data_IF_474323135765
#
_entry.id   IF_474323135765
#
_cell.length_a   1.000
_cell.length_b   1.000
_cell.length_c   1.000
_cell.angle_alpha   90.00
_cell.angle_beta   90.00
_cell.angle_gamma   90.00
#
_symmetry.space_group_name_H-M   'P 1'
#
loop_
_entity.id
_entity.type
_entity.pdbx_description
1 polymer ?
#
# COMPACT_ATOMS: atom_id res chain seq x y z
N UNK A 1 22.73 -56.68 9.29
CA UNK A 1 22.36 -55.87 8.03
C UNK A 1 22.53 -54.30 8.07
N UNK A 2 23.60 -54.05 8.24
CA UNK A 2 23.79 -52.36 8.00
C UNK A 2 24.08 -51.80 6.93
N UNK A 3 22.67 -50.73 5.93
CA UNK A 3 22.99 -50.37 5.20
C UNK A 3 23.89 -49.04 5.24
N UNK A 4 25.10 -48.74 4.67
CA UNK A 4 25.95 -47.99 4.45
C UNK A 4 24.85 -46.98 3.36
N UNK A 5 24.71 -45.64 3.87
CA UNK A 5 23.89 -44.95 2.96
C UNK A 5 25.17 -43.40 2.43
N UNK A 6 25.71 -44.19 0.98
CA UNK A 6 26.62 -43.52 0.50
C UNK A 6 25.74 -41.66 0.58
N UNK A 7 26.74 -40.74 1.08
CA UNK A 7 26.00 -39.13 0.79
C UNK A 7 26.79 -39.05 -0.62
N UNK A 8 25.90 -38.94 -1.61
CA UNK A 8 26.28 -37.93 -2.77
C UNK A 8 26.42 -36.14 -3.12
N UNK A 9 27.90 -36.09 -3.07
CA UNK A 9 28.10 -35.05 -2.78
C UNK A 9 27.73 -33.78 -4.61
N UNK A 10 26.69 -33.75 -4.60
CA UNK A 10 26.00 -32.76 -5.09
C UNK A 10 26.68 -31.36 -5.20
N UNK A 11 27.59 -31.04 -6.29
CA UNK A 11 28.12 -30.01 -6.76
C UNK A 11 27.42 -28.48 -6.78
N UNK A 12 27.38 -28.04 -5.40
CA UNK A 12 27.09 -26.59 -4.82
C UNK A 12 27.54 -25.57 -5.79
N UNK A 13 26.69 -25.61 -6.97
CA UNK A 13 27.02 -24.45 -8.07
C UNK A 13 26.77 -22.85 -6.98
N UNK A 14 27.78 -21.66 -6.92
CA UNK A 14 27.26 -21.03 -6.15
C UNK A 14 25.91 -20.20 -6.29
N UNK A 15 25.72 -19.84 -5.27
CA UNK A 15 23.71 -18.87 -5.64
C UNK A 15 24.10 -17.29 -6.36
N UNK A 16 23.73 -17.37 -7.21
CA UNK A 16 23.64 -16.41 -7.92
C UNK A 16 23.55 -15.34 -7.33
N UNK A 17 23.95 -14.22 -6.86
CA UNK A 17 23.65 -13.45 -5.90
C UNK A 17 23.59 -12.26 -6.71
N UNK A 18 22.30 -12.13 -6.96
CA UNK A 18 21.04 -11.27 -7.41
C UNK A 18 21.29 -10.03 -7.07
N UNK A 19 22.15 -9.39 -7.69
CA UNK A 19 22.90 -8.32 -7.04
C UNK A 19 21.85 -6.90 -6.77
N UNK A 20 21.18 -7.25 -5.51
CA UNK A 20 19.67 -6.50 -5.19
C UNK A 20 20.27 -4.20 -5.78
N UNK A 21 21.24 -4.03 -5.62
CA UNK A 21 21.96 -3.15 -5.87
C UNK A 21 21.13 -1.67 -7.05
N UNK A 22 21.39 -3.01 -8.26
CA UNK A 22 20.88 -1.54 -9.37
C UNK A 22 19.29 -1.63 -9.51
N UNK A 23 18.53 -1.03 -8.77
CA UNK A 23 17.44 -0.77 -8.73
C UNK A 23 17.33 0.68 -8.30
N UNK A 24 17.91 1.42 -9.78
CA UNK A 24 17.82 2.61 -10.03
C UNK A 24 16.69 3.41 -9.62
N UNK A 25 16.33 3.39 -8.28
CA UNK A 25 14.99 4.26 -7.69
C UNK A 25 15.24 5.58 -8.13
N UNK A 26 13.76 6.25 -8.41
CA UNK A 26 14.04 7.41 -9.17
C UNK A 26 13.76 8.20 -7.53
N UNK A 27 14.42 8.74 -6.79
CA UNK A 27 14.71 9.25 -5.53
C UNK A 27 13.26 9.55 -5.09
N UNK A 28 12.25 10.28 -5.98
CA UNK A 28 10.68 10.66 -5.90
C UNK A 28 10.06 9.70 -5.43
N UNK A 29 10.29 8.48 -6.06
CA UNK A 29 9.90 6.73 -5.62
C UNK A 29 9.96 6.73 -4.28
N UNK A 30 11.17 6.67 -3.94
CA UNK A 30 12.05 6.63 -2.84
C UNK A 30 10.96 7.16 -1.44
N UNK A 31 10.94 8.31 -1.89
CA UNK A 31 10.35 9.14 -0.66
C UNK A 31 8.80 8.85 -0.69
N UNK A 32 7.97 8.79 -1.71
CA UNK A 32 6.79 8.64 -1.44
C UNK A 32 6.73 6.89 -1.14
N UNK A 33 7.34 6.18 -1.10
CA UNK A 33 7.45 5.21 -0.36
C UNK A 33 7.94 5.32 1.24
N UNK A 34 8.35 6.05 1.26
CA UNK A 34 8.80 6.62 2.78
C UNK A 34 7.58 7.13 3.62
N UNK A 35 7.43 8.34 3.05
CA UNK A 35 5.75 8.67 3.28
C UNK A 35 4.97 7.85 4.08
N UNK A 36 4.21 6.73 2.69
CA UNK A 36 3.51 5.12 2.99
C UNK A 36 4.00 4.80 4.57
N UNK A 37 5.05 4.71 4.33
CA UNK A 37 5.35 3.79 5.29
C UNK A 37 5.43 4.29 6.54
N UNK A 38 5.37 5.44 6.93
CA UNK A 38 5.14 6.50 8.47
C UNK A 38 3.55 7.23 8.39
N UNK A 39 2.69 7.22 7.49
CA UNK A 39 1.18 6.94 8.04
C UNK A 39 0.96 5.40 8.10
N UNK A 40 1.99 4.18 7.34
CA UNK A 40 0.72 3.03 8.00
C UNK A 40 1.48 2.97 9.62
N UNK A 41 2.50 3.49 9.68
CA UNK A 41 3.17 2.89 10.84
C UNK A 41 2.23 3.72 11.98
N UNK A 42 2.05 5.20 11.96
CA UNK A 42 0.74 6.02 12.57
C UNK A 42 -0.18 5.33 12.75
N UNK A 43 -1.13 4.94 11.58
CA UNK A 43 -2.23 4.36 11.70
C UNK A 43 -2.39 2.63 12.67
N UNK A 44 -1.15 1.87 12.60
CA UNK A 44 -1.26 0.48 12.86
C UNK A 44 -0.66 1.26 14.76
N UNK A 45 -0.26 2.44 14.91
CA UNK A 45 -0.23 2.80 16.48
C UNK A 45 -1.57 3.11 17.00
N UNK A 46 -2.44 3.91 16.49
CA UNK A 46 -3.56 4.15 16.59
C UNK A 46 -4.57 3.31 16.79
N UNK A 47 -4.28 2.28 15.90
CA UNK A 47 -5.39 0.68 16.07
C UNK A 47 -4.93 0.28 17.40
N UNK A 48 -3.21 0.02 17.63
CA UNK A 48 -3.03 -0.84 19.11
C UNK A 48 -3.64 0.39 20.22
N UNK A 49 -3.56 1.57 20.30
CA UNK A 49 -4.23 2.46 21.26
C UNK A 49 -6.10 2.26 21.61
N UNK A 50 -7.01 1.76 20.05
CA UNK A 50 -7.90 1.79 20.42
C UNK A 50 -7.62 -0.30 20.81
N UNK A 51 -7.17 -0.87 20.52
CA UNK A 51 -7.16 -2.40 20.75
C UNK A 51 -7.21 -2.20 22.92
N UNK A 52 -6.20 -1.16 22.60
CA UNK A 52 -5.84 -1.10 24.36
C UNK A 52 -7.08 -0.33 24.98
N UNK A 53 -7.79 0.36 24.58
CA UNK A 53 -9.17 1.32 25.17
C UNK A 53 -10.44 0.17 25.25
N UNK A 54 -10.21 -0.28 24.19
CA UNK A 54 -11.72 -1.67 23.78
C UNK A 54 -11.39 -2.84 25.17
N UNK A 55 -9.95 -3.33 25.27
CA UNK A 55 -9.79 -4.27 26.29
C UNK A 55 -10.03 -3.79 27.23
N UNK A 56 -9.44 -2.50 27.78
CA UNK A 56 -9.54 -1.98 28.91
C UNK A 56 -10.91 -1.90 29.26
N UNK A 57 -11.82 -1.33 28.88
CA UNK A 57 -13.63 -1.16 28.59
C UNK A 57 -14.10 -2.27 28.95
N UNK A 58 -13.40 -3.60 28.23
CA UNK A 58 -14.30 -5.12 28.39
C UNK A 58 -13.81 -5.59 29.32
N UNK A 59 -12.68 -5.31 30.17
CA UNK A 59 -12.27 -5.51 31.65
C UNK A 59 -13.07 -5.24 32.63
N UNK A 60 -13.90 -3.94 32.45
CA UNK A 60 -14.09 -2.85 33.39
C UNK A 60 -15.56 -3.61 33.32
N UNK A 61 -16.34 -3.43 32.14
CA UNK A 61 -17.30 -4.10 31.51
C UNK A 61 -17.88 -5.94 32.91
N UNK A 62 -17.02 -6.55 32.37
CA UNK A 62 -16.83 -7.96 32.62
C UNK A 62 -16.79 -7.93 34.41
N UNK A 63 -16.46 -7.06 35.04
CA UNK A 63 -15.81 -6.89 36.27
C UNK A 63 -17.44 -6.44 37.01
N UNK A 64 -18.26 -5.36 35.86
CA UNK A 64 -19.70 -4.87 36.73
C UNK A 64 -20.64 -5.65 36.88
N UNK A 65 -20.55 -6.77 35.45
CA UNK A 65 -21.51 -7.99 34.95
C UNK A 65 -21.03 -9.17 36.06
N UNK A 66 -20.27 -9.78 36.44
CA UNK A 66 -19.77 -10.08 37.65
C UNK A 66 -20.20 -9.94 39.09
N UNK A 67 -20.40 -8.33 39.32
CA UNK A 67 -20.52 -7.98 40.51
C UNK A 67 -22.31 -7.54 40.56
N UNK A 68 -23.08 -8.16 39.60
CA UNK A 68 -24.64 -8.29 39.97
C UNK A 68 -24.98 -6.49 39.65
N UNK A 69 -24.33 -5.97 39.47
CA UNK A 69 -25.06 -3.96 39.57
C UNK A 69 -25.73 -4.43 38.40
N UNK A 70 -27.00 -2.80 38.76
CA UNK A 70 -27.44 -2.62 37.82
C UNK A 70 -27.82 -2.81 36.09
N UNK A 71 -28.25 -3.44 35.65
CA UNK A 71 -28.19 -3.74 33.66
C UNK A 71 -28.00 -2.53 33.13
N UNK A 72 -28.67 -1.33 33.45
CA UNK A 72 -28.49 -0.04 32.79
C UNK A 72 -27.05 0.37 32.50
N UNK A 73 -25.95 0.35 33.25
CA UNK A 73 -24.90 0.61 33.38
C UNK A 73 -23.87 -0.56 32.11
N UNK A 74 -24.27 -1.57 32.51
CA UNK A 74 -23.81 -2.88 31.56
C UNK A 74 -23.70 -2.68 30.17
N UNK A 75 -24.95 -2.44 30.00
CA UNK A 75 -25.62 -1.71 28.84
C UNK A 75 -24.64 -0.98 27.91
N UNK A 76 -24.64 0.19 28.12
CA UNK A 76 -23.38 1.18 27.79
C UNK A 76 -22.56 1.10 27.85
N UNK A 77 -21.33 0.29 28.91
CA UNK A 77 -20.23 -0.46 28.58
C UNK A 77 -19.90 -1.40 27.42
N UNK A 78 -20.91 -2.20 27.04
CA UNK A 78 -20.67 -3.19 26.41
C UNK A 78 -21.07 -2.48 24.85
N UNK A 79 -21.87 -1.06 24.74
CA UNK A 79 -22.19 -0.80 23.67
C UNK A 79 -20.62 -0.12 23.23
N UNK A 80 -19.94 0.07 24.33
CA UNK A 80 -18.45 0.79 24.03
C UNK A 80 -17.48 0.04 23.46
N UNK A 81 -17.48 -1.08 24.14
CA UNK A 81 -16.64 -2.07 23.98
C UNK A 81 -16.80 -2.37 22.36
N UNK A 82 -17.95 -2.16 21.87
CA UNK A 82 -18.23 -3.11 20.17
C UNK A 82 -18.29 -1.67 19.86
N UNK A 83 -18.28 -0.22 19.95
CA UNK A 83 -18.34 0.78 19.39
C UNK A 83 -16.38 0.81 19.11
N UNK A 84 -15.56 0.90 20.46
CA UNK A 84 -14.03 0.58 20.36
C UNK A 84 -13.04 -0.65 19.00
N UNK A 85 -14.03 -1.24 19.39
CA UNK A 85 -13.28 -2.45 18.61
C UNK A 85 -14.16 -2.69 16.94
N UNK A 86 -15.32 -1.80 16.63
CA UNK A 86 -15.84 -1.53 15.52
C UNK A 86 -14.70 -0.56 14.89
N UNK A 87 -14.43 0.43 15.77
CA UNK A 87 -13.87 1.88 14.62
C UNK A 87 -12.72 1.56 15.05
N UNK A 88 -11.53 0.84 15.93
CA UNK A 88 -10.38 0.11 15.77
C UNK A 88 -10.40 -0.49 14.53
N UNK A 89 -11.47 -1.36 14.05
CA UNK A 89 -11.26 -2.28 12.96
C UNK A 89 -11.33 -1.05 11.52
N UNK A 90 -11.91 -0.34 11.55
CA UNK A 90 -12.48 0.59 10.53
C UNK A 90 -11.10 1.68 10.31
N UNK A 91 -10.49 1.68 11.40
CA UNK A 91 -9.27 2.73 11.40
C UNK A 91 -7.98 1.64 10.58
N UNK A 92 -8.15 0.39 10.93
CA UNK A 92 -7.26 -0.76 10.50
C UNK A 92 -7.63 -0.91 8.73
N UNK A 93 -9.07 -0.57 8.31
CA UNK A 93 -9.28 -0.23 7.01
C UNK A 93 -9.39 1.19 6.42
N UNK A 94 -7.94 2.17 6.83
CA UNK A 94 -7.68 3.28 5.99
C UNK A 94 -9.10 4.20 6.29
N UNK A 95 -10.22 4.08 7.16
CA UNK A 95 -11.33 4.95 6.65
C UNK A 95 -10.73 6.39 7.85
N UNK A 96 -11.17 7.33 7.04
CA UNK A 96 -10.63 8.65 7.96
C UNK A 96 -11.52 8.75 9.03
N UNK A 97 -12.98 8.90 8.13
CA UNK A 97 -13.58 9.11 9.30
C UNK A 97 -14.34 8.41 10.25
N UNK A 98 -14.03 6.98 10.30
CA UNK A 98 -13.39 6.19 11.61
C UNK A 98 -13.04 6.67 12.40
N UNK A 99 -11.34 7.25 12.40
CA UNK A 99 -10.78 7.64 13.25
C UNK A 99 -11.13 9.23 13.61
N UNK A 100 -11.82 9.74 12.86
CA UNK A 100 -12.22 10.85 13.52
C UNK A 100 -13.56 10.80 14.61
N UNK A 101 -14.51 9.85 14.20
CA UNK A 101 -15.54 9.49 15.10
C UNK A 101 -14.95 9.32 16.73
N UNK A 102 -14.44 8.08 16.39
CA UNK A 102 -13.54 7.67 17.51
C UNK A 102 -12.82 8.38 18.62
N UNK A 103 -11.84 9.32 17.27
CA UNK A 103 -11.35 10.52 18.40
C UNK A 103 -12.48 11.74 19.34
N UNK A 104 -13.04 11.91 18.14
CA UNK A 104 -14.26 13.19 19.11
C UNK A 104 -15.15 12.31 19.98
N UNK A 105 -15.40 10.30 20.18
CA UNK A 105 -16.38 9.78 20.85
C UNK A 105 -14.98 9.84 22.55
N UNK A 106 -14.00 9.23 21.76
CA UNK A 106 -13.26 9.52 23.60
C UNK A 106 -12.59 10.84 23.92
N UNK A 107 -12.75 11.89 23.54
CA UNK A 107 -12.42 13.00 24.08
C UNK A 107 -13.84 13.82 24.27
N UNK A 108 -14.80 13.59 23.87
CA UNK A 108 -15.73 13.88 24.92
C UNK A 108 -16.40 13.02 26.25
N UNK A 109 -16.28 11.43 26.17
CA UNK A 109 -15.77 10.56 27.27
C UNK A 109 -14.75 11.22 28.37
N UNK A 110 -14.10 11.94 27.64
CA UNK A 110 -12.94 12.24 28.92
C UNK A 110 -13.27 13.73 29.83
N UNK A 111 -13.88 14.52 28.75
CA UNK A 111 -14.29 15.77 29.40
C UNK A 111 -15.72 15.49 30.16
N UNK A 112 -16.55 14.81 29.94
CA UNK A 112 -17.45 14.16 31.22
C UNK A 112 -16.94 13.42 32.08
N UNK A 113 -15.96 13.01 32.28
CA UNK A 113 -15.55 12.51 33.24
C UNK A 113 -15.01 13.61 33.98
N UNK A 114 -14.27 14.16 33.67
CA UNK A 114 -13.63 15.20 34.13
C UNK A 114 -14.51 16.55 34.85
N UNK A 115 -15.34 16.66 34.19
CA UNK A 115 -16.67 17.22 34.62
C UNK A 115 -17.21 16.62 35.64
N UNK A 116 -17.55 15.58 36.14
CA UNK A 116 -17.84 14.85 37.10
C UNK A 116 -16.17 14.46 38.39
N UNK A 117 -15.42 15.13 37.91
CA UNK A 117 -14.02 15.39 39.08
C UNK A 117 -13.93 14.22 38.98
N UNK A 118 -13.95 13.41 38.01
CA UNK A 118 -12.94 11.81 38.02
C UNK A 118 -11.89 12.27 37.02
N UNK A 119 -10.42 12.16 38.03
CA UNK A 119 -9.05 12.62 37.01
C UNK A 119 -8.26 11.95 37.14
N UNK A 120 -9.09 10.45 37.53
CA UNK A 120 -8.06 9.17 37.42
C UNK A 120 -7.90 9.06 36.05
N UNK A 121 -6.68 8.69 35.41
CA UNK A 121 -6.13 8.41 34.25
C UNK A 121 -5.98 9.35 32.92
N UNK A 122 -6.00 10.29 33.92
CA UNK A 122 -5.57 11.57 32.77
C UNK A 122 -4.17 11.79 31.70
N UNK A 123 -3.14 11.11 32.62
CA UNK A 123 -2.27 11.62 31.78
C UNK A 123 -2.54 10.26 30.75
N UNK A 124 -2.45 8.53 30.93
CA UNK A 124 -3.27 7.92 30.23
C UNK A 124 -3.88 8.21 29.12
N UNK A 125 -4.89 9.01 29.64
CA UNK A 125 -5.85 9.53 28.60
C UNK A 125 -5.35 10.45 27.78
N UNK A 126 -4.50 11.20 27.98
CA UNK A 126 -3.66 12.04 27.26
C UNK A 126 -2.73 11.79 26.48
N UNK A 127 -1.92 10.57 26.31
CA UNK A 127 -0.87 9.49 25.45
C UNK A 127 -2.13 9.01 24.57
N UNK A 128 -3.13 8.32 24.89
CA UNK A 128 -4.26 7.75 24.22
C UNK A 128 -5.01 9.22 22.77
N UNK A 129 -5.24 10.07 23.29
CA UNK A 129 -5.79 11.24 22.73
C UNK A 129 -4.64 11.59 21.57
N UNK A 130 -3.21 11.97 21.64
CA UNK A 130 -2.23 11.70 21.06
C UNK A 130 -1.51 10.80 19.68
N UNK A 131 -2.25 9.17 20.32
CA UNK A 131 -2.42 8.32 19.38
C UNK A 131 -3.14 8.29 18.60
N UNK A 132 -4.65 8.49 18.99
CA UNK A 132 -6.17 8.72 17.96
C UNK A 132 -5.86 9.52 16.95
N UNK A 133 -4.56 10.63 17.47
CA UNK A 133 -5.13 12.31 16.32
C UNK A 133 -3.90 11.82 15.49
N UNK A 134 -2.89 11.09 15.63
CA UNK A 134 -1.65 10.55 15.32
C UNK A 134 -2.42 9.67 14.16
N UNK A 135 -3.61 8.77 14.34
CA UNK A 135 -3.90 7.98 13.98
C UNK A 135 -4.83 8.87 12.68
N UNK A 136 -5.53 9.97 12.81
CA UNK A 136 -6.39 11.14 12.09
C UNK A 136 -5.34 11.73 10.70
N UNK A 137 -4.08 11.72 11.12
CA UNK A 137 -3.05 12.53 10.35
C UNK A 137 -2.68 11.22 9.41
N UNK A 138 -2.30 9.97 9.80
CA UNK A 138 -2.00 9.12 8.90
C UNK A 138 -3.11 8.40 8.10
N UNK A 139 -4.24 8.40 8.42
CA UNK A 139 -5.18 7.98 7.62
C UNK A 139 -5.64 9.24 6.47
N UNK A 140 -5.73 10.73 6.83
CA UNK A 140 -5.64 11.73 5.81
C UNK A 140 -4.44 11.62 4.98
N UNK A 141 -3.23 11.40 5.47
CA UNK A 141 -2.07 11.46 4.48
C UNK A 141 -2.19 10.03 3.85
N UNK A 142 -2.22 9.13 3.96
CA UNK A 142 -2.53 7.87 3.19
C UNK A 142 -3.42 7.91 2.02
N UNK A 143 -4.69 8.48 2.63
CA UNK A 143 -5.55 8.44 1.22
C UNK A 143 -5.03 9.52 0.07
N UNK A 144 -4.40 11.12 0.83
CA UNK A 144 -3.90 11.64 0.07
C UNK A 144 -2.94 11.26 -1.04
N UNK A 145 -1.55 10.61 -0.42
CA UNK A 145 -0.99 10.03 -1.04
C UNK A 145 -1.36 8.64 -1.90
N UNK A 146 -2.28 8.08 -1.44
CA UNK A 146 -3.09 6.97 -2.78
C UNK A 146 -3.93 7.51 -3.91
N UNK A 147 -4.62 8.32 -3.14
CA UNK A 147 -5.32 9.82 -4.62
C UNK A 147 -4.23 10.01 -5.85
N UNK A 148 -3.27 10.33 -4.60
CA UNK A 148 -2.19 10.91 -5.75
C UNK A 148 -1.57 9.79 -7.37
N UNK A 149 -1.37 8.48 -6.40
CA UNK A 149 -0.97 7.42 -6.88
C UNK A 149 -1.64 7.40 -8.23
N UNK A 150 -3.10 7.08 -8.16
CA UNK A 150 -4.38 6.88 -9.00
C UNK A 150 -4.36 7.56 -10.12
N UNK A 151 -4.39 8.92 -9.99
CA UNK A 151 -4.50 10.22 -11.16
C UNK A 151 -3.38 10.27 -12.16
N UNK A 152 -2.74 9.46 -11.86
CA UNK A 152 -1.25 9.40 -13.28
C UNK A 152 -0.94 10.58 -12.82
N UNK A 153 -0.78 11.82 -11.96
CA UNK A 153 0.01 13.44 -12.06
C UNK A 153 1.54 13.06 -11.88
N UNK A 154 2.74 13.56 -12.82
CA UNK A 154 3.66 13.51 -12.37
C UNK A 154 3.98 14.53 -11.47
N UNK A 155 4.39 13.67 -9.91
CA UNK A 155 4.58 14.91 -8.94
C UNK A 155 6.01 15.39 -9.13
N UNK A 156 7.10 15.66 -10.18
CA UNK A 156 7.93 16.26 -10.41
C UNK A 156 7.46 17.53 -11.03
N UNK A 157 6.47 18.18 -10.95
CA UNK A 157 5.72 19.32 -11.64
C UNK A 157 5.27 20.30 -10.90
N UNK A 158 4.82 19.82 -9.68
CA UNK A 158 3.71 20.88 -8.80
C UNK A 158 5.06 21.60 -7.55
N UNK A 159 5.95 21.36 -7.15
CA UNK A 159 6.88 21.65 -6.45
C UNK A 159 7.77 22.83 -7.17
N UNK A 160 8.12 22.68 -8.27
CA UNK A 160 9.14 23.80 -9.14
C UNK A 160 8.14 24.77 -9.78
N UNK A 161 7.09 24.84 -9.67
CA UNK A 161 6.06 25.84 -10.51
C UNK A 161 5.41 26.77 -9.67
N UNK A 162 5.70 26.99 -8.37
CA UNK A 162 5.31 28.05 -7.47
C UNK A 162 6.50 29.31 -7.24
N UNK A 163 7.43 28.64 -7.57
CA UNK A 163 8.75 29.47 -7.63
C UNK A 163 9.39 30.54 -8.89
N UNK A 164 8.71 30.10 -9.96
CA UNK A 164 8.74 31.26 -11.05
C UNK A 164 7.64 31.22 -11.87
N UNK A 165 7.00 32.20 -11.34
CA UNK A 165 5.49 32.55 -12.45
C UNK A 165 5.61 34.14 -12.45
N UNK A 166 6.10 34.69 -13.44
CA UNK A 166 5.62 36.09 -13.71
C UNK A 166 4.65 35.68 -14.51
N UNK A 167 3.67 36.15 -14.69
CA UNK A 167 2.48 36.05 -15.50
C UNK A 167 2.88 36.47 -17.07
N UNK A 168 2.81 34.90 -18.23
CA UNK A 168 2.10 35.00 -19.11
C UNK A 168 0.61 34.25 -19.26
N UNK A 169 0.10 34.67 -20.75
CA UNK A 169 -1.48 34.68 -20.59
C UNK A 169 -1.58 32.74 -21.20
N UNK A 170 -2.57 32.50 -20.89
CA UNK A 170 -2.70 30.69 -21.21
C UNK A 170 -2.71 30.46 -22.58
N UNK A 171 -1.94 29.47 -23.06
CA UNK A 171 -1.98 28.56 -24.10
C UNK A 171 -3.08 27.67 -23.61
N UNK A 172 -3.95 27.27 -24.75
CA UNK A 172 -4.75 26.01 -24.74
C UNK A 172 -4.92 24.93 -23.95
N UNK A 173 -5.95 24.21 -23.73
CA UNK A 173 -5.70 23.40 -23.14
C UNK A 173 -5.76 21.92 -23.91
N UNK A 174 -4.72 20.96 -23.29
CA UNK A 174 -4.12 19.76 -24.10
C UNK A 174 -5.23 18.76 -24.44
N UNK A 175 -5.42 18.83 -26.47
CA UNK A 175 -6.74 17.70 -26.63
C UNK A 175 -6.25 16.81 -26.45
N UNK A 176 -7.10 15.92 -25.88
CA UNK A 176 -7.43 14.46 -25.30
C UNK A 176 -6.88 13.32 -26.56
N UNK A 177 -6.05 12.90 -25.94
CA UNK A 177 -5.17 11.87 -27.11
C UNK A 177 -5.79 10.86 -26.79
N UNK A 178 -5.83 10.62 -28.15
CA UNK A 178 -6.64 9.57 -28.98
C UNK A 178 -6.23 8.22 -28.63
N UNK A 179 -7.38 7.08 -28.27
CA UNK A 179 -7.56 5.80 -27.74
C UNK A 179 -6.28 5.42 -28.81
N UNK A 180 -5.15 4.16 -28.18
CA UNK A 180 -4.17 3.80 -29.39
C UNK A 180 -5.06 2.74 -30.12
N UNK A 181 -5.08 2.68 -31.08
CA UNK A 181 -5.73 1.60 -31.49
C UNK A 181 -4.06 0.15 -31.88
N UNK A 182 -4.82 -0.89 -30.84
CA UNK A 182 -3.91 -2.40 -31.10
C UNK A 182 -3.76 -2.25 -32.67
N UNK A 183 -2.83 -2.95 -33.22
CA UNK A 183 -2.31 -3.57 -34.10
C UNK A 183 -3.09 -4.89 -34.20
N UNK A 184 -3.58 -5.46 -35.48
CA UNK A 184 -3.92 -6.83 -35.51
C UNK A 184 -2.84 -8.41 -35.48
N UNK A 185 -1.44 -7.48 -35.61
CA UNK A 185 -0.26 -8.13 -34.78
C UNK A 185 0.00 -8.94 -33.28
N UNK A 186 -0.61 -7.53 -32.67
CA UNK A 186 -0.30 -7.71 -31.35
C UNK A 186 -1.74 -8.42 -30.84
N UNK A 187 -2.67 -7.83 -31.45
CA UNK A 187 -4.34 -8.78 -31.00
C UNK A 187 -3.76 -10.68 -31.03
N UNK A 188 -3.09 -10.76 -32.39
CA UNK A 188 -3.08 -12.11 -32.68
C UNK A 188 -2.03 -12.74 -31.39
N UNK A 189 -0.80 -11.92 -30.94
CA UNK A 189 -0.32 -12.33 -29.92
C UNK A 189 -0.99 -12.51 -28.42
N UNK A 190 -1.98 -11.88 -28.27
CA UNK A 190 -2.82 -11.70 -26.82
C UNK A 190 -3.69 -12.64 -27.52
N UNK A 191 -3.93 -13.30 -28.20
CA UNK A 191 -4.74 -14.50 -28.43
C UNK A 191 -6.43 -14.40 -28.56
N UNK A 192 -6.54 -12.87 -29.45
CA UNK A 192 -7.49 -11.95 -29.98
C UNK A 192 -7.77 -11.19 -28.62
N UNK A 193 -7.76 -11.37 -27.54
CA UNK A 193 -8.04 -10.32 -26.91
C UNK A 193 -7.56 -8.81 -26.78
N UNK A 194 -8.19 -7.93 -27.24
CA UNK A 194 -8.10 -6.37 -27.38
C UNK A 194 -8.20 -5.79 -26.03
N UNK A 195 -8.40 -6.72 -24.83
CA UNK A 195 -8.27 -5.85 -23.39
C UNK A 195 -6.84 -6.41 -22.99
N UNK A 196 -6.43 -7.20 -22.95
CA UNK A 196 -4.57 -7.45 -22.84
C UNK A 196 -4.09 -6.68 -23.23
N UNK A 197 -3.77 -6.55 -24.84
CA UNK A 197 -3.16 -5.86 -25.73
C UNK A 197 -3.16 -4.59 -25.25
N UNK A 198 -4.60 -3.35 -25.41
CA UNK A 198 -4.66 -1.93 -24.29
C UNK A 198 -4.28 -1.84 -23.25
N UNK A 199 -3.83 -3.28 -22.12
CA UNK A 199 -3.80 -3.01 -21.07
C UNK A 199 -2.22 -2.69 -21.23
N UNK A 200 -1.77 -3.71 -22.31
CA UNK A 200 0.30 -3.42 -22.48
C UNK A 200 0.52 -2.31 -22.64
N UNK A 201 -0.15 -1.91 -24.08
CA UNK A 201 0.39 -0.86 -24.24
C UNK A 201 0.04 0.66 -23.72
N UNK A 202 -1.11 0.20 -22.48
CA UNK A 202 -1.01 1.71 -21.20
C UNK A 202 -0.21 1.81 -20.53
N UNK A 203 0.26 0.44 -20.06
CA UNK A 203 1.95 0.21 -19.17
C UNK A 203 2.88 1.15 -20.04
N UNK A 204 3.10 0.28 -21.27
CA UNK A 204 4.27 1.06 -22.12
C UNK A 204 4.10 2.25 -22.46
N UNK A 205 2.95 3.08 -22.38
CA UNK A 205 2.97 4.54 -22.21
C UNK A 205 3.02 5.10 -21.03
N UNK A 206 2.78 4.78 -20.06
CA UNK A 206 2.89 4.98 -18.86
C UNK A 206 4.56 5.05 -18.64
N UNK A 207 5.36 3.94 -19.27
CA UNK A 207 6.39 3.57 -18.80
C UNK A 207 7.49 4.77 -19.97
N UNK A 208 6.97 4.83 -20.58
CA UNK A 208 8.49 5.47 -21.78
C UNK A 208 7.05 6.82 -22.58
N UNK A 209 6.58 7.92 -21.89
CA UNK A 209 5.98 8.64 -22.16
C UNK A 209 7.11 9.79 -23.12
N UNK A 210 5.78 9.55 -24.34
CA UNK A 210 5.93 10.59 -25.75
C UNK A 210 6.85 9.72 -27.14
N UNK A 211 6.96 8.08 -26.93
CA UNK A 211 7.35 7.86 -28.13
C UNK A 211 6.39 7.41 -28.84
N UNK A 212 5.82 7.37 -30.26
CA UNK A 212 5.43 7.42 -31.42
C UNK A 212 4.32 5.97 -31.11
N UNK A 213 3.25 5.92 -31.61
CA UNK A 213 2.52 4.60 -31.20
C UNK A 213 2.97 3.46 -31.77
N UNK A 214 3.90 3.31 -33.01
CA UNK A 214 4.42 2.36 -33.75
C UNK A 214 5.98 1.79 -32.64
N UNK A 215 6.05 2.73 -31.77
CA UNK A 215 7.39 1.98 -31.14
C UNK A 215 6.82 1.66 -29.58
N UNK A 216 5.95 1.67 -29.37
CA UNK A 216 4.96 0.84 -28.35
C UNK A 216 4.58 -0.39 -28.68
N UNK A 217 3.52 -0.81 -29.94
CA UNK A 217 3.49 -1.42 -30.58
C UNK A 217 4.65 -2.65 -30.72
N UNK A 218 6.09 -2.54 -31.29
CA UNK A 218 7.18 -3.24 -31.37
C UNK A 218 7.70 -3.81 -30.24
N UNK A 219 7.69 -2.62 -28.87
CA UNK A 219 8.20 -3.28 -27.50
C UNK A 219 6.73 -4.20 -26.95
N UNK A 220 5.61 -4.20 -27.31
CA UNK A 220 4.75 -5.27 -26.61
C UNK A 220 4.78 -6.25 -27.39
N UNK A 221 5.31 -6.84 -29.13
CA UNK A 221 5.10 -7.80 -29.72
C UNK A 221 6.99 -8.35 -29.34
N UNK A 222 8.15 -7.30 -29.17
CA UNK A 222 9.05 -8.07 -28.67
C UNK A 222 8.80 -8.85 -26.95
N UNK A 223 8.11 -8.50 -26.39
CA UNK A 223 7.90 -8.63 -24.84
C UNK A 223 6.95 -10.17 -25.31
N UNK A 224 5.98 -10.25 -25.90
CA UNK A 224 5.38 -11.42 -26.34
C UNK A 224 5.97 -12.33 -27.19
N UNK A 225 6.58 -12.21 -27.71
CA UNK A 225 7.36 -13.16 -28.61
C UNK A 225 8.32 -13.79 -27.48
N UNK A 226 8.38 -15.49 -27.48
CA UNK A 226 9.71 -15.84 -26.68
C UNK A 226 10.86 -15.52 -27.60
N UNK A 227 11.80 -15.16 -26.68
CA UNK A 227 13.50 -15.34 -27.44
C UNK A 227 13.30 -16.86 -27.63
N UNK A 228 13.04 -16.84 -28.41
CA UNK A 228 14.06 -18.66 -29.37
C UNK A 228 14.87 -18.78 -28.98
N UNK A 229 14.81 -19.70 -28.04
CA UNK A 229 16.04 -20.16 -27.19
C UNK A 229 17.14 -20.30 -28.19
N UNK A 230 18.48 -19.97 -27.76
CA UNK A 230 20.04 -20.26 -28.84
C UNK A 230 19.95 -21.74 -29.02
N UNK A 231 20.24 -21.66 -30.62
CA UNK A 231 20.19 -22.60 -31.09
C UNK A 231 21.10 -23.95 -30.28
N UNK A 232 20.65 -24.93 -29.79
CA UNK A 232 21.31 -26.10 -28.82
C UNK A 232 22.31 -26.73 -29.62
N UNK A 233 23.91 -26.00 -29.31
CA UNK A 233 25.05 -25.85 -30.23
C UNK A 233 24.54 -28.47 -30.23
N UNK A 234 24.60 -28.50 -31.34
CA UNK A 234 24.92 -30.34 -31.50
C UNK A 234 25.95 -30.64 -31.06
N UNK A 235 25.45 -32.34 -30.51
CA UNK A 235 26.18 -33.20 -29.89
C UNK A 235 27.48 -33.65 -30.00
N UNK A 236 28.42 -33.05 -29.56
CA UNK A 236 29.99 -33.25 -29.59
C UNK A 236 30.00 -34.40 -29.65
N UNK A 237 30.37 -35.09 -31.08
CA UNK A 237 30.71 -36.48 -31.35
C UNK A 237 31.87 -36.60 -30.60
N UNK A 238 31.93 -37.58 -29.56
CA UNK A 238 33.48 -38.15 -28.76
C UNK A 238 33.84 -39.28 -29.70
N UNK A 239 34.62 -38.61 -30.84
CA UNK A 239 35.27 -39.67 -31.75
C UNK A 239 36.66 -39.76 -31.34
N UNK A 240 36.68 -41.86 -30.57
CA UNK A 240 37.60 -42.34 -30.67
C UNK A 240 39.26 -41.98 -31.30
N UNK A 241 39.90 -42.19 -30.53
CA UNK A 241 41.42 -42.97 -30.94
C UNK A 241 41.80 -43.24 -29.42
N UNK A 242 41.93 -44.25 -29.27
CA UNK A 242 43.00 -45.59 -30.06
C UNK A 242 44.59 -45.44 -29.74
#
# INVERSE_FOLDING_TARGET
MLREYAFSSNSMTPPTIIDRSQNTYDPLQLQHQEELAIARRQIKNAFQACMFIGGMTTILWLAFVLSGKEPGWSLLLFFNVVLSFGMGYGISRYNQTCAKIMFGYFLLDKIVQVCMGQFAGIVVAAILVKYLWDGIIGTDSYNYLMSQSEYGIPVAVATTLDRTRSPEPPTAPPTPSQPLNPTPELLALCGGDRSQAQWLLSQLKIKHPGRSPEWYDRQAIEQLTPHASDPLDPPENDEKLS
#
